data_IF_092429590719
#
_entry.id   IF_092429590719
#
_cell.length_a   1.000
_cell.length_b   1.000
_cell.length_c   1.000
_cell.angle_alpha   90.00
_cell.angle_beta   90.00
_cell.angle_gamma   90.00
#
_symmetry.space_group_name_H-M   'P 1'
#
loop_
_entity.id
_entity.type
_entity.pdbx_description
1 polymer ?
#
# COMPACT_ATOMS: atom_id res chain seq x y z
N UNK A 1 9.44 9.39 -13.63
CA UNK A 1 9.46 10.88 -12.20
C UNK A 1 11.03 11.06 -12.38
N UNK A 2 11.80 10.11 -12.08
CA UNK A 2 13.72 10.85 -11.93
C UNK A 2 13.50 11.70 -12.66
N UNK A 3 13.80 11.29 -14.16
CA UNK A 3 14.02 12.03 -15.27
C UNK A 3 13.55 13.48 -15.92
N UNK A 4 12.68 14.02 -14.93
CA UNK A 4 11.89 15.10 -15.08
C UNK A 4 12.49 16.14 -14.94
N UNK A 5 13.75 16.22 -13.51
CA UNK A 5 14.35 17.57 -12.80
C UNK A 5 13.42 17.72 -12.02
N UNK A 6 12.00 17.07 -11.54
CA UNK A 6 11.35 17.54 -10.47
C UNK A 6 11.76 17.37 -9.17
N UNK A 7 11.88 17.71 -7.69
CA UNK A 7 12.01 16.84 -6.56
C UNK A 7 11.16 16.24 -6.33
N UNK A 8 11.58 15.19 -5.17
CA UNK A 8 10.42 14.11 -5.06
C UNK A 8 9.83 14.49 -4.63
N UNK A 9 9.30 15.46 -3.47
CA UNK A 9 8.96 16.35 -2.41
C UNK A 9 7.64 17.05 -3.56
N UNK A 10 7.75 17.66 -4.75
CA UNK A 10 6.69 18.39 -5.72
C UNK A 10 6.31 17.51 -6.40
N UNK A 11 6.02 15.93 -6.30
CA UNK A 11 5.66 15.07 -7.38
C UNK A 11 4.75 14.60 -6.27
N UNK A 12 3.15 14.69 -6.30
CA UNK A 12 2.46 13.71 -5.78
C UNK A 12 2.25 12.00 -6.55
N UNK A 13 3.13 10.83 -5.78
CA UNK A 13 2.84 9.73 -6.11
C UNK A 13 1.65 8.71 -5.49
N UNK A 14 0.74 8.59 -6.10
CA UNK A 14 -0.15 7.52 -5.63
C UNK A 14 0.11 5.92 -6.22
N UNK A 15 -0.13 4.64 -5.41
CA UNK A 15 -0.19 3.10 -5.39
C UNK A 15 -0.91 2.50 -5.17
N UNK A 16 -1.43 1.55 -5.34
CA UNK A 16 -2.27 0.93 -4.76
C UNK A 16 -2.16 -0.87 -4.43
N UNK A 17 -2.22 -1.48 -3.50
CA UNK A 17 -2.14 -2.70 -3.30
C UNK A 17 -3.22 -3.58 -3.97
N UNK A 18 -2.44 -4.26 -4.71
CA UNK A 18 -3.24 -5.27 -5.61
C UNK A 18 -3.88 -6.35 -4.63
N UNK A 19 -4.72 -6.87 -5.17
CA UNK A 19 -6.15 -8.04 -4.41
C UNK A 19 -5.35 -9.42 -4.20
N UNK A 20 -4.55 -9.72 -4.49
CA UNK A 20 -3.71 -10.86 -4.14
C UNK A 20 -2.95 -11.01 -3.29
N UNK A 21 -2.52 -9.47 -2.43
CA UNK A 21 -1.56 -8.90 -1.38
C UNK A 21 -2.25 -8.57 -0.51
N UNK A 22 -3.38 -8.88 -0.21
CA UNK A 22 -3.64 -8.45 1.10
C UNK A 22 -3.71 -9.22 2.14
N UNK A 23 -3.75 -8.79 3.32
CA UNK A 23 -3.22 -9.68 5.17
C UNK A 23 -2.10 -8.84 4.91
N UNK A 24 -1.71 -8.70 6.23
CA UNK A 24 -0.52 -7.87 7.07
C UNK A 24 0.31 -7.80 6.38
N UNK A 25 1.29 -8.89 6.46
CA UNK A 25 2.53 -9.60 5.71
C UNK A 25 2.39 -9.62 4.51
N UNK A 26 1.66 -9.50 3.48
CA UNK A 26 1.39 -9.42 2.26
C UNK A 26 1.71 -8.14 1.98
N UNK A 27 0.95 -7.04 2.62
CA UNK A 27 0.55 -5.51 2.21
C UNK A 27 2.19 -5.58 2.51
N UNK A 28 2.25 -5.42 3.63
CA UNK A 28 4.35 -4.66 4.09
C UNK A 28 5.26 -5.34 2.56
N UNK A 29 5.23 -6.41 2.63
CA UNK A 29 5.99 -6.94 1.48
C UNK A 29 5.64 -6.48 -0.16
N UNK A 30 4.48 -5.92 -0.44
CA UNK A 30 3.55 -6.02 -1.96
C UNK A 30 4.20 -4.14 -1.78
N UNK A 31 4.34 -3.40 -0.55
CA UNK A 31 4.59 -1.99 -0.01
C UNK A 31 6.17 -1.38 -0.62
N UNK A 32 6.69 -2.18 -0.08
CA UNK A 32 8.37 -2.16 -0.25
C UNK A 32 8.66 -2.62 -1.71
N UNK A 33 8.22 -3.49 -1.77
CA UNK A 33 8.42 -3.95 -3.86
C UNK A 33 7.71 -2.84 -4.75
N UNK A 34 6.18 -2.14 -4.28
CA UNK A 34 6.23 -0.87 -4.95
C UNK A 34 7.27 0.14 -4.98
N UNK A 35 8.24 0.29 -3.36
CA UNK A 35 9.21 1.13 -3.53
C UNK A 35 10.23 0.93 -3.91
N UNK A 36 10.59 -0.23 -4.33
CA UNK A 36 12.13 -0.42 -5.49
C UNK A 36 11.72 -0.61 -6.37
N UNK A 37 10.41 -0.56 -6.86
CA UNK A 37 9.98 -0.33 -8.57
C UNK A 37 9.67 1.00 -8.61
N UNK A 38 9.16 1.89 -8.02
CA UNK A 38 9.06 3.19 -8.46
C UNK A 38 10.26 4.04 -7.98
N UNK A 39 11.38 2.92 -7.15
CA UNK A 39 12.95 3.81 -6.73
C UNK A 39 12.42 5.39 -5.96
N UNK A 40 11.67 5.15 -5.03
CA UNK A 40 11.09 5.89 -3.91
C UNK A 40 11.23 5.32 -2.31
N UNK A 41 11.13 6.60 -1.88
CA UNK A 41 11.44 5.84 -0.05
C UNK A 41 10.16 6.11 0.27
N UNK A 42 9.07 6.89 -0.01
CA UNK A 42 7.97 7.08 0.29
C UNK A 42 6.60 6.95 -0.85
N UNK A 43 5.60 7.11 -0.37
CA UNK A 43 4.04 7.25 -1.36
C UNK A 43 3.62 8.42 -0.31
N UNK A 44 3.09 9.08 -1.47
CA UNK A 44 1.80 10.24 -1.02
C UNK A 44 0.47 9.64 -0.40
N UNK A 45 0.14 8.89 -1.27
CA UNK A 45 -1.42 7.91 -1.05
C UNK A 45 -1.15 6.50 -1.56
N UNK A 46 -1.29 5.54 -0.54
CA UNK A 46 -1.97 3.96 -0.66
C UNK A 46 -2.97 3.56 -0.46
N UNK A 47 -3.58 3.30 -1.39
CA UNK A 47 -5.16 2.46 -1.61
C UNK A 47 -5.16 1.18 -1.52
N UNK A 48 -5.87 0.20 -0.76
CA UNK A 48 -6.20 -0.84 -0.71
C UNK A 48 -7.58 -1.00 -2.31
N UNK A 49 -6.98 -1.20 -3.45
CA UNK A 49 -7.57 -1.40 -4.54
C UNK A 49 -9.41 -1.99 -4.92
N UNK A 50 -9.04 -2.87 -3.71
CA UNK A 50 -10.67 -3.20 -3.70
C UNK A 50 -10.56 -4.36 -2.84
N UNK A 51 -11.64 -4.26 -1.33
CA UNK A 51 -11.85 -5.09 -0.35
C UNK A 51 -11.88 -6.48 -0.82
N UNK A 52 -11.55 -7.54 0.28
CA UNK A 52 -11.77 -8.93 0.52
C UNK A 52 -13.12 -8.80 0.55
N UNK A 53 -13.99 -9.62 -0.02
CA UNK A 53 -15.24 -9.77 -0.17
C UNK A 53 -16.08 -11.16 0.38
N UNK A 54 -16.63 -11.79 1.10
CA UNK A 54 -17.81 -12.90 1.39
C UNK A 54 -17.89 -13.82 0.56
N UNK A 55 -17.99 -13.29 -0.90
CA UNK A 55 -17.80 -14.33 -1.94
C UNK A 55 -16.93 -14.98 -2.13
N UNK A 56 -15.89 -14.35 -2.27
CA UNK A 56 -14.21 -14.84 -2.41
C UNK A 56 -13.51 -15.46 -1.34
N UNK A 57 -14.10 -14.83 0.06
CA UNK A 57 -13.15 -15.58 0.85
C UNK A 57 -13.88 -15.97 2.44
N UNK A 58 -15.54 -15.94 2.13
CA UNK A 58 -16.19 -16.12 3.51
C UNK A 58 -15.93 -15.25 4.84
N UNK A 59 -15.99 -16.08 5.67
CA UNK A 59 -16.32 -15.41 7.28
C UNK A 59 -14.74 -14.97 7.37
N UNK A 60 -13.54 -14.81 6.51
CA UNK A 60 -11.99 -14.53 6.80
C UNK A 60 -12.18 -13.14 6.26
N UNK A 61 -12.78 -12.97 5.29
CA UNK A 61 -12.83 -11.55 4.88
C UNK A 61 -12.88 -10.15 5.19
N UNK A 62 -13.60 -10.10 6.66
CA UNK A 62 -13.49 -8.95 7.44
C UNK A 62 -11.72 -8.83 8.28
N UNK A 63 -11.69 -10.35 8.26
CA UNK A 63 -9.67 -10.65 9.12
C UNK A 63 -8.81 -10.09 8.16
N UNK A 64 -9.17 -10.27 7.11
CA UNK A 64 -7.95 -10.18 5.91
C UNK A 64 -8.52 -8.68 6.04
N UNK A 65 -8.94 -7.86 5.38
CA UNK A 65 -9.53 -6.25 5.72
C UNK A 65 -8.68 -5.54 6.38
N UNK A 66 -8.96 -6.15 8.26
CA UNK A 66 -8.45 -5.21 9.23
C UNK A 66 -6.81 -5.95 9.23
N UNK A 67 -6.75 -6.94 9.44
CA UNK A 67 -5.23 -7.13 8.73
C UNK A 67 -3.92 -5.98 8.00
N UNK A 68 -4.93 -5.88 6.91
CA UNK A 68 -4.48 -5.09 5.41
C UNK A 68 -4.48 -3.76 5.92
N UNK A 69 -5.62 -3.52 6.55
CA UNK A 69 -5.53 -2.00 7.22
C UNK A 69 -5.01 -1.81 8.15
N UNK A 70 -4.29 -2.54 9.21
CA UNK A 70 -3.37 -2.38 10.18
C UNK A 70 -2.00 -2.08 9.65
N UNK A 71 -1.94 -3.08 8.25
CA UNK A 71 -0.26 -2.92 7.83
C UNK A 71 -0.40 -1.16 7.50
N UNK A 72 -1.26 -0.45 6.82
CA UNK A 72 -1.59 0.66 6.41
C UNK A 72 -0.97 1.51 7.65
N UNK A 73 -1.63 1.45 8.64
CA UNK A 73 -1.49 2.34 9.74
C UNK A 73 -0.32 2.19 10.22
N UNK A 74 0.63 1.10 10.54
CA UNK A 74 1.88 1.19 10.49
C UNK A 74 2.61 1.79 9.81
N UNK A 75 2.90 1.45 8.33
CA UNK A 75 3.27 2.47 7.40
C UNK A 75 3.29 3.46 7.41
N UNK A 76 2.10 4.24 7.84
CA UNK A 76 1.94 6.03 7.79
C UNK A 76 2.39 6.16 9.42
N UNK A 77 2.70 5.42 10.58
CA UNK A 77 2.89 5.96 11.34
C UNK A 77 4.37 5.79 11.20
N UNK A 78 4.83 4.93 10.15
CA UNK A 78 6.47 4.62 10.39
C UNK A 78 7.13 5.82 8.76
N UNK A 79 5.90 7.02 8.58
CA UNK A 79 6.52 7.88 7.47
C UNK A 79 6.20 7.52 6.28
N UNK A 80 6.77 6.09 5.93
CA UNK A 80 6.27 5.89 4.92
C UNK A 80 5.27 5.45 3.65
N UNK A 81 4.37 6.07 4.26
CA UNK A 81 3.05 6.68 3.17
C UNK A 81 2.21 7.89 4.00
N UNK A 82 1.98 9.13 3.53
CA UNK A 82 1.35 9.93 3.73
C UNK A 82 -0.11 10.29 4.04
N UNK A 83 -0.62 9.14 3.08
CA UNK A 83 -1.89 9.39 3.27
C UNK A 83 -2.74 8.04 3.08
#
# INVERSE_FOLDING_TARGET
>A
VKDSGLKREEVFITSKLWNTERGYDKAIASFNKTLENLETDYLDLFLIHWPANEKQFGDEANKINLDTWRAFEDLYKEGKIRA
#
